data_IF_336467547362
#
_entry.id   IF_336467547362
#
_cell.length_a   1.000
_cell.length_b   1.000
_cell.length_c   1.000
_cell.angle_alpha   90.00
_cell.angle_beta   90.00
_cell.angle_gamma   90.00
#
_symmetry.space_group_name_H-M   'P 1'
#
loop_
_entity.id
_entity.type
_entity.pdbx_description
1 polymer ?
#
# COMPACT_ATOMS: atom_id res chain seq x y z
N UNK A 1 83.47 22.68 -10.00
CA UNK A 1 82.84 23.06 -8.92
C UNK A 1 81.60 23.79 -8.91
N UNK A 2 80.43 22.68 -9.27
CA UNK A 2 79.24 23.18 -8.91
C UNK A 2 78.30 21.51 -9.12
N UNK A 3 78.62 21.00 -7.79
CA UNK A 3 77.26 19.99 -7.26
C UNK A 3 77.04 20.26 -5.99
N UNK A 4 76.51 20.63 -5.34
CA UNK A 4 76.29 21.00 -3.69
C UNK A 4 74.84 22.10 -3.70
N UNK A 5 74.16 22.20 -4.70
CA UNK A 5 72.46 22.82 -4.27
C UNK A 5 71.29 22.03 -4.54
N UNK A 6 71.59 20.80 -4.94
CA UNK A 6 70.10 20.22 -5.51
C UNK A 6 70.00 18.87 -4.53
N UNK A 7 71.23 18.14 -4.17
CA UNK A 7 70.81 17.40 -3.21
C UNK A 7 70.32 17.57 -1.67
N UNK A 8 70.87 19.06 -1.34
CA UNK A 8 70.15 19.25 0.11
C UNK A 8 68.88 19.49 0.64
N UNK A 9 68.23 20.08 -0.43
CA UNK A 9 66.62 20.56 -0.61
C UNK A 9 65.89 19.04 -0.99
N UNK A 10 65.97 17.92 -1.04
CA UNK A 10 65.68 16.96 -1.36
C UNK A 10 65.37 16.35 -0.32
N UNK A 11 66.08 16.45 0.62
CA UNK A 11 66.00 15.57 2.05
C UNK A 11 65.81 16.26 3.28
N UNK A 12 65.38 17.48 3.03
CA UNK A 12 63.89 17.88 3.99
C UNK A 12 62.54 18.07 3.70
N UNK A 13 62.49 17.74 2.37
CA UNK A 13 61.08 17.52 2.47
C UNK A 13 60.04 16.02 2.79
N UNK A 14 60.79 14.92 2.95
CA UNK A 14 60.68 13.77 3.17
C UNK A 14 60.34 13.62 4.82
N UNK A 15 61.13 14.32 5.56
CA UNK A 15 60.98 13.96 6.72
C UNK A 15 60.21 14.60 7.94
N UNK A 16 59.25 15.36 7.37
CA UNK A 16 58.76 16.15 8.37
C UNK A 16 56.97 15.93 7.85
N UNK A 17 57.12 15.49 7.11
CA UNK A 17 55.33 15.61 6.37
C UNK A 17 54.74 14.17 7.16
N UNK A 18 55.44 13.03 7.42
CA UNK A 18 54.63 11.62 7.97
C UNK A 18 54.26 11.62 9.79
N UNK A 19 55.20 12.35 10.01
CA UNK A 19 55.21 12.38 11.90
C UNK A 19 53.87 13.64 12.01
N UNK A 20 53.64 14.56 11.47
CA UNK A 20 52.69 15.64 11.60
C UNK A 20 51.39 14.76 11.46
N UNK A 21 51.63 14.23 10.52
CA UNK A 21 50.21 13.67 9.80
C UNK A 21 49.58 12.06 10.42
N UNK A 22 50.70 11.08 11.33
CA UNK A 22 50.59 10.53 12.05
C UNK A 22 49.45 10.66 13.27
N UNK A 23 50.19 12.19 13.95
CA UNK A 23 49.63 12.75 14.92
C UNK A 23 48.16 13.41 15.00
N UNK A 24 48.18 14.04 13.47
CA UNK A 24 46.55 14.38 13.12
C UNK A 24 45.99 13.25 12.90
N UNK A 25 46.02 12.33 12.56
CA UNK A 25 45.37 11.07 12.56
C UNK A 25 44.98 10.74 13.79
N UNK A 26 45.98 10.54 14.61
CA UNK A 26 45.98 9.48 15.82
C UNK A 26 44.73 10.30 16.88
N UNK A 27 45.16 11.91 16.69
CA UNK A 27 43.92 12.70 17.73
C UNK A 27 42.56 12.76 17.01
N UNK A 28 42.72 12.83 15.73
CA UNK A 28 41.17 12.82 14.74
C UNK A 28 40.16 11.12 15.47
N UNK A 29 41.06 10.18 15.31
CA UNK A 29 40.54 9.19 16.15
C UNK A 29 39.82 8.54 17.43
N UNK A 30 41.14 9.43 17.97
CA UNK A 30 40.84 9.52 19.41
C UNK A 30 39.37 10.21 19.76
N UNK A 31 38.90 11.29 19.29
CA UNK A 31 37.79 12.38 19.42
C UNK A 31 36.77 11.53 19.17
N UNK A 32 36.73 10.86 17.85
CA UNK A 32 35.65 9.92 17.61
C UNK A 32 35.27 8.80 18.41
N UNK A 33 36.48 8.19 18.89
CA UNK A 33 36.57 7.05 19.83
C UNK A 33 35.24 7.15 21.18
N UNK A 34 35.93 8.42 21.85
CA UNK A 34 35.58 9.19 22.77
C UNK A 34 33.87 9.69 22.81
N UNK A 35 33.89 10.64 21.44
CA UNK A 35 32.08 10.83 21.17
C UNK A 35 31.44 9.50 20.76
N UNK A 36 31.91 8.24 20.58
CA UNK A 36 30.66 7.30 19.94
C UNK A 36 30.93 6.59 21.64
N UNK A 37 31.67 6.53 22.42
CA UNK A 37 31.73 6.28 24.27
C UNK A 37 30.73 7.39 24.56
N UNK A 38 30.61 8.14 24.41
CA UNK A 38 29.42 9.12 25.50
C UNK A 38 28.39 9.13 24.66
N UNK A 39 28.11 9.10 23.79
CA UNK A 39 26.50 8.19 22.65
C UNK A 39 25.96 7.54 23.14
N UNK A 40 27.25 6.75 23.28
CA UNK A 40 26.82 4.89 23.83
C UNK A 40 26.17 4.88 24.81
N UNK A 41 27.05 5.68 26.06
CA UNK A 41 26.76 5.88 27.64
C UNK A 41 25.22 6.64 27.51
N UNK A 42 25.34 7.81 26.65
CA UNK A 42 24.05 8.52 26.61
C UNK A 42 22.49 7.44 26.09
N UNK A 43 23.26 6.53 25.63
CA UNK A 43 21.99 6.01 24.59
C UNK A 43 21.37 4.94 26.06
N UNK A 44 22.74 4.01 26.63
CA UNK A 44 22.39 3.56 27.94
C UNK A 44 21.62 3.88 28.98
N UNK A 45 22.43 5.28 29.31
CA UNK A 45 21.30 5.92 30.42
C UNK A 45 20.07 6.25 29.97
N UNK A 46 19.46 7.08 28.47
CA UNK A 46 18.20 6.95 28.04
C UNK A 46 17.52 5.31 28.21
N UNK A 47 17.82 4.44 27.65
CA UNK A 47 17.26 3.06 27.75
C UNK A 47 17.12 2.77 29.14
N UNK A 48 18.05 3.10 30.41
CA UNK A 48 17.78 2.69 31.72
C UNK A 48 16.44 3.75 32.59
N UNK A 49 16.44 4.87 31.73
CA UNK A 49 15.39 5.91 32.51
C UNK A 49 13.90 5.40 31.81
N UNK A 50 13.60 4.75 30.40
CA UNK A 50 12.65 4.32 30.19
C UNK A 50 12.36 2.80 30.37
N UNK A 51 13.19 2.12 31.40
CA UNK A 51 12.87 0.92 32.12
C UNK A 51 12.38 1.56 33.23
N UNK A 52 12.87 2.08 33.96
CA UNK A 52 12.14 2.57 35.11
C UNK A 52 10.82 3.43 35.18
N UNK A 53 10.73 4.14 34.11
CA UNK A 53 9.60 4.43 34.11
C UNK A 53 8.15 3.19 33.42
N UNK A 54 8.99 2.87 32.96
CA UNK A 54 7.38 1.33 32.20
C UNK A 54 7.17 0.64 33.31
N UNK A 55 8.39 0.20 34.89
CA UNK A 55 8.15 -0.45 35.97
C UNK A 55 7.29 0.36 36.76
N UNK A 56 7.06 1.60 36.53
CA UNK A 56 6.39 2.34 37.37
C UNK A 56 5.02 2.67 36.82
N UNK A 57 4.65 2.80 35.68
CA UNK A 57 3.37 2.29 34.73
C UNK A 57 2.65 0.86 35.25
N UNK A 58 3.95 -0.47 35.60
CA UNK A 58 3.17 -1.33 35.87
C UNK A 58 2.66 -0.88 37.17
N UNK A 59 3.20 -0.49 38.05
CA UNK A 59 3.01 -0.90 39.73
C UNK A 59 2.19 0.13 40.07
N UNK A 60 1.67 1.07 38.95
CA UNK A 60 0.67 1.91 39.55
C UNK A 60 -0.98 1.12 38.42
N UNK A 61 -0.52 0.26 37.62
CA UNK A 61 -2.03 -0.75 37.36
C UNK A 61 -2.09 -1.53 38.10
N UNK A 62 -1.53 -1.68 39.14
CA UNK A 62 -1.73 -3.01 39.97
C UNK A 62 -2.45 -2.77 40.92
N UNK A 63 -3.10 -2.02 41.34
CA UNK A 63 -4.27 -1.59 42.48
C UNK A 63 -5.23 -0.56 42.64
N UNK A 64 -6.64 -1.54 41.80
CA UNK A 64 -7.55 -1.13 42.46
C UNK A 64 -8.50 -2.50 42.50
N UNK A 65 -9.54 -2.60 43.22
CA UNK A 65 -9.64 -4.04 43.86
C UNK A 65 -11.44 -4.58 43.01
N UNK A 66 -11.50 -5.72 43.06
CA UNK A 66 -12.72 -6.55 42.06
C UNK A 66 -14.13 -6.58 43.04
N UNK A 67 -15.22 -6.87 42.65
CA UNK A 67 -15.93 -7.19 43.13
C UNK A 67 -17.48 -7.06 42.56
N UNK A 68 -17.65 -8.06 41.88
CA UNK A 68 -18.77 -9.06 41.87
C UNK A 68 -20.64 -8.49 41.70
N UNK A 69 -21.52 -9.19 41.23
CA UNK A 69 -21.94 -10.83 40.70
C UNK A 69 -22.28 -11.23 39.06
N UNK A 70 -22.25 -12.26 38.99
CA UNK A 70 -22.82 -12.96 37.77
C UNK A 70 -24.38 -12.92 38.20
N UNK A 71 -25.11 -12.98 36.70
CA UNK A 71 -26.16 -13.51 36.73
C UNK A 71 -26.90 -13.40 35.28
N UNK A 72 -27.83 -14.54 34.29
CA UNK A 72 -28.14 -14.51 32.99
C UNK A 72 -27.36 -14.72 32.38
N UNK A 73 -27.23 -16.10 31.73
CA UNK A 73 -27.20 -16.32 30.16
C UNK A 73 -28.13 -15.49 29.02
N UNK A 74 -27.44 -15.16 27.61
CA UNK A 74 -28.26 -16.23 26.84
C UNK A 74 -27.69 -15.21 25.84
N UNK A 75 -26.96 -15.57 24.58
CA UNK A 75 -26.56 -15.15 23.44
C UNK A 75 -24.78 -15.20 23.50
N UNK A 76 -24.42 -16.35 23.36
CA UNK A 76 -23.08 -16.84 22.81
C UNK A 76 -22.89 -17.22 21.46
N UNK A 77 -22.58 -16.50 20.28
CA UNK A 77 -21.81 -17.16 19.16
C UNK A 77 -21.10 -15.47 18.64
N UNK A 78 -19.93 -15.50 19.30
CA UNK A 78 -18.81 -14.35 18.67
C UNK A 78 -17.80 -15.45 18.36
N UNK A 79 -17.84 -14.93 16.47
CA UNK A 79 -16.96 -15.29 15.66
C UNK A 79 -15.76 -14.73 16.01
N UNK A 80 -14.94 -15.29 16.99
CA UNK A 80 -13.56 -15.48 17.08
C UNK A 80 -12.02 -15.57 16.58
N UNK A 81 -12.11 -14.85 15.35
CA UNK A 81 -11.55 -15.60 14.54
C UNK A 81 -10.83 -13.89 13.73
N UNK A 82 -9.68 -13.38 14.41
CA UNK A 82 -8.40 -12.53 14.24
C UNK A 82 -7.37 -12.55 14.85
N UNK A 83 -6.05 -13.16 14.27
CA UNK A 83 -5.33 -13.04 15.04
C UNK A 83 -4.09 -11.83 14.91
N UNK A 84 -3.69 -11.23 15.60
CA UNK A 84 -3.28 -9.88 15.63
C UNK A 84 -1.65 -10.80 15.42
N UNK A 85 -1.01 -10.27 14.24
CA UNK A 85 0.66 -10.71 14.14
C UNK A 85 1.44 -9.45 14.00
N UNK A 86 2.28 -9.32 15.33
CA UNK A 86 3.07 -8.74 15.82
C UNK A 86 3.97 -7.96 14.24
N UNK A 87 3.82 -6.40 14.22
CA UNK A 87 4.96 -5.93 13.68
C UNK A 87 5.94 -5.52 13.54
N UNK A 88 7.24 -5.66 12.70
CA UNK A 88 8.97 -5.49 13.10
C UNK A 88 8.91 -4.39 13.57
N UNK A 89 9.14 -3.30 14.72
CA UNK A 89 9.79 -1.92 14.77
C UNK A 89 10.51 -1.47 13.48
N UNK A 90 9.96 0.03 12.73
CA UNK A 90 10.83 0.79 12.01
C UNK A 90 11.61 1.86 13.30
N UNK A 91 12.79 1.97 12.88
CA UNK A 91 13.71 2.59 13.49
C UNK A 91 13.98 3.79 12.28
N UNK A 92 13.95 5.04 13.15
CA UNK A 92 13.70 6.33 12.01
C UNK A 92 15.26 6.51 11.78
N UNK A 93 15.88 7.08 11.04
CA UNK A 93 17.29 7.40 10.53
C UNK A 93 17.05 8.83 10.05
N UNK A 94 17.20 9.52 10.34
CA UNK A 94 17.53 10.87 9.77
C UNK A 94 19.01 11.78 9.75
N UNK A 95 18.69 12.41 8.54
CA UNK A 95 19.58 13.55 7.94
C UNK A 95 19.67 13.62 6.39
N UNK A 96 18.83 14.86 6.12
CA UNK A 96 19.90 16.06 6.11
C UNK A 96 20.92 15.83 4.26
N UNK A 97 20.61 16.21 2.80
CA UNK A 97 21.37 17.61 2.56
C UNK A 97 21.92 17.50 1.65
N UNK A 98 21.98 18.35 0.05
CA UNK A 98 23.16 18.96 -0.42
C UNK A 98 22.60 19.05 -1.88
N UNK A 99 22.02 19.66 -2.49
CA UNK A 99 21.36 19.64 -4.17
C UNK A 99 22.32 19.74 -4.72
N UNK A 100 21.81 19.76 -6.34
CA UNK A 100 22.43 20.62 -7.83
C UNK A 100 20.76 21.18 -8.74
N UNK A 101 20.94 21.91 -8.88
CA UNK A 101 19.88 22.22 -9.93
C UNK A 101 20.33 21.92 -11.34
N UNK A 102 19.27 21.52 -12.17
CA UNK A 102 19.22 21.42 -13.65
C UNK A 102 17.55 20.92 -14.23
N UNK A 103 16.98 22.07 -14.41
CA UNK A 103 16.33 22.18 -16.13
C UNK A 103 14.85 21.43 -15.78
N UNK A 104 14.23 21.80 -15.32
CA UNK A 104 12.64 22.06 -16.16
C UNK A 104 12.21 22.09 -17.30
N UNK A 105 11.43 21.20 -17.84
CA UNK A 105 10.79 21.74 -18.92
C UNK A 105 9.50 20.39 -19.25
N UNK A 106 8.29 21.33 -18.62
CA UNK A 106 7.15 21.32 -19.50
C UNK A 106 6.38 20.31 -19.65
N UNK A 107 5.18 19.98 -18.89
CA UNK A 107 3.76 19.20 -19.06
C UNK A 107 2.43 19.54 -18.70
N UNK A 108 1.63 20.74 -19.29
CA UNK A 108 0.51 21.56 -19.10
C UNK A 108 -0.52 20.81 -18.24
N UNK A 109 -0.93 21.90 -17.06
CA UNK A 109 -2.43 21.27 -16.52
C UNK A 109 -2.65 22.89 -17.27
N UNK A 110 -3.93 22.33 -17.92
CA UNK A 110 -5.18 23.09 -18.52
C UNK A 110 -6.31 24.20 -16.96
N UNK A 111 -5.71 25.56 -17.06
CA UNK A 111 -5.92 26.23 -15.67
C UNK A 111 -7.63 26.91 -16.77
N UNK A 112 -8.54 26.76 -16.14
CA UNK A 112 -9.66 27.27 -16.85
C UNK A 112 -10.28 28.50 -16.14
N UNK A 113 -9.77 29.81 -16.66
CA UNK A 113 -9.90 30.62 -16.52
C UNK A 113 -11.40 30.85 -15.78
N UNK A 114 -11.44 31.82 -14.89
CA UNK A 114 -12.78 33.20 -14.81
C UNK A 114 -12.62 33.59 -14.06
N UNK A 115 -11.66 35.10 -13.55
CA UNK A 115 -12.07 36.08 -12.67
C UNK A 115 -13.36 36.37 -12.41
N UNK A 116 -13.75 36.46 -11.08
CA UNK A 116 -14.82 37.74 -10.58
C UNK A 116 -14.52 38.44 -9.91
N UNK A 117 -13.92 39.14 -9.65
CA UNK A 117 -13.30 40.53 -8.74
C UNK A 117 -14.03 40.88 -7.78
N UNK A 118 -13.78 41.17 -6.34
CA UNK A 118 -14.27 42.19 -5.86
C UNK A 118 -13.49 42.45 -4.33
N UNK A 119 -13.16 43.70 -4.71
CA UNK A 119 -12.37 44.38 -3.50
C UNK A 119 -13.81 45.65 -2.65
N UNK A 120 -13.80 44.94 -1.45
CA UNK A 120 -13.33 45.94 0.01
C UNK A 120 -13.73 45.76 0.96
N UNK A 121 -13.26 47.11 1.95
CA UNK A 121 -12.60 47.04 2.94
C UNK A 121 -13.36 46.64 4.34
N UNK A 122 -13.19 45.84 5.66
CA UNK A 122 -13.24 46.42 6.88
C UNK A 122 -14.40 46.71 7.78
N UNK A 123 -15.00 46.23 8.89
CA UNK A 123 -14.58 46.31 9.99
C UNK A 123 -15.16 45.06 11.09
N UNK A 124 -14.26 45.43 11.97
CA UNK A 124 -14.05 44.24 13.70
C UNK A 124 -15.69 44.11 14.03
N UNK A 125 -15.19 42.72 14.55
CA UNK A 125 -15.91 41.99 15.48
C UNK A 125 -15.85 40.59 15.57
N UNK A 126 -15.44 39.86 16.28
CA UNK A 126 -15.19 38.41 16.83
C UNK A 126 -16.39 37.66 17.03
N UNK A 127 -16.83 37.03 16.28
CA UNK A 127 -17.83 35.90 16.77
C UNK A 127 -17.32 34.35 16.78
N UNK A 128 -17.83 33.67 17.69
CA UNK A 128 -17.42 32.77 18.63
C UNK A 128 -16.82 31.40 17.06
N UNK A 129 -16.13 30.85 17.71
CA UNK A 129 -15.88 29.12 17.01
C UNK A 129 -16.58 28.41 16.52
N UNK A 130 -17.34 28.92 14.99
CA UNK A 130 -18.50 27.16 14.39
C UNK A 130 -17.65 27.70 13.03
N UNK A 131 -17.19 26.61 12.46
CA UNK A 131 -16.53 26.15 11.00
C UNK A 131 -15.17 26.30 11.05
N UNK A 132 -14.28 25.35 10.74
CA UNK A 132 -13.24 25.29 10.15
C UNK A 132 -13.78 25.05 8.72
N UNK A 133 -13.31 25.59 8.02
CA UNK A 133 -13.61 25.67 6.50
C UNK A 133 -12.65 24.08 6.20
N UNK A 134 -13.72 23.48 4.99
CA UNK A 134 -13.19 22.45 4.40
C UNK A 134 -12.41 23.34 3.18
N UNK A 135 -11.10 22.83 3.29
CA UNK A 135 -10.39 23.70 2.34
C UNK A 135 -10.32 23.46 0.75
N UNK A 136 -11.52 22.60 0.55
CA UNK A 136 -11.63 21.92 -0.87
C UNK A 136 -13.25 21.78 -1.00
N UNK A 137 -13.40 22.48 -2.05
CA UNK A 137 -14.84 22.78 -2.89
C UNK A 137 -15.07 21.17 -3.35
N UNK A 138 -15.46 20.70 -2.80
CA UNK A 138 -16.26 19.20 -3.02
C UNK A 138 -17.25 19.65 -4.26
N UNK A 139 -16.74 17.99 -5.14
CA UNK A 139 -18.31 18.16 -6.59
C UNK A 139 -19.30 18.25 -5.66
N UNK A 140 -20.43 18.99 -6.20
CA UNK A 140 -22.11 18.64 -5.43
C UNK A 140 -22.55 17.30 -6.35
N UNK A 141 -21.97 16.65 -7.01
CA UNK A 141 -22.37 15.57 -7.39
C UNK A 141 -22.30 14.34 -6.04
N UNK A 142 -20.69 14.64 -5.73
CA UNK A 142 -20.25 13.71 -4.65
C UNK A 142 -20.88 14.35 -3.12
N UNK A 143 -21.15 15.25 -2.96
CA UNK A 143 -22.48 15.86 -1.43
C UNK A 143 -23.09 15.07 -1.42
N UNK A 144 -23.64 14.69 -2.45
CA UNK A 144 -24.91 13.29 -2.44
C UNK A 144 -24.93 12.24 -1.90
N UNK A 145 -23.52 11.88 -1.98
CA UNK A 145 -22.95 10.74 -1.27
C UNK A 145 -22.79 10.96 0.47
N UNK A 146 -22.44 11.65 0.55
CA UNK A 146 -22.16 12.23 2.22
C UNK A 146 -23.33 11.97 2.52
N UNK A 147 -23.21 11.35 3.84
CA UNK A 147 -23.93 10.76 5.04
C UNK A 147 -23.81 11.35 6.29
N UNK A 148 -24.84 10.88 7.50
CA UNK A 148 -24.40 11.76 8.35
C UNK A 148 -23.42 10.96 9.35
N UNK A 149 -22.89 11.71 9.97
CA UNK A 149 -21.46 10.77 10.68
C UNK A 149 -22.27 9.69 11.78
N UNK A 150 -23.43 10.82 12.44
CA UNK A 150 -24.09 10.05 13.51
C UNK A 150 -25.30 8.67 13.15
N UNK A 151 -25.07 8.32 11.45
CA UNK A 151 -25.67 7.12 11.58
C UNK A 151 -24.40 5.84 11.18
N UNK A 152 -23.62 6.66 11.38
CA UNK A 152 -22.08 5.48 11.25
C UNK A 152 -21.83 4.95 12.83
N UNK A 153 -22.08 3.47 12.90
CA UNK A 153 -21.75 3.00 14.33
C UNK A 153 -20.31 2.10 13.48
N UNK A 154 -19.01 2.33 14.83
CA UNK A 154 -18.09 1.58 14.47
C UNK A 154 -18.47 0.58 15.28
N UNK A 155 -17.68 -0.82 15.07
CA UNK A 155 -17.34 -2.04 15.64
C UNK A 155 -16.13 -2.67 16.21
N UNK A 156 -15.30 -2.93 15.55
CA UNK A 156 -13.80 -3.69 15.35
C UNK A 156 -13.04 -3.22 14.59
N UNK A 157 -11.73 -3.20 14.71
CA UNK A 157 -10.71 -2.72 13.50
C UNK A 157 -10.32 -3.69 12.33
N UNK A 158 -10.28 -3.76 11.38
CA UNK A 158 -10.04 -4.50 10.64
C UNK A 158 -8.71 -5.11 9.89
N UNK A 159 -8.21 -3.71 9.81
CA UNK A 159 -7.29 -3.92 9.48
C UNK A 159 -6.44 -2.29 9.45
N UNK A 160 -5.19 -2.60 10.02
CA UNK A 160 -4.24 -0.95 9.48
C UNK A 160 -3.23 -1.09 8.20
N UNK A 161 -3.03 -0.19 7.27
CA UNK A 161 -2.25 -0.38 6.44
C UNK A 161 -1.25 1.08 6.49
N UNK A 162 -0.43 1.09 5.05
CA UNK A 162 0.39 2.96 5.49
C UNK A 162 -0.61 3.65 4.57
N UNK A 163 -1.67 3.90 4.20
CA UNK A 163 -2.43 4.35 3.78
C UNK A 163 -3.71 5.26 4.54
N UNK A 164 -3.89 4.36 5.76
CA UNK A 164 -5.25 4.16 6.26
C UNK A 164 -5.35 3.00 7.62
N UNK A 165 -6.61 3.03 8.23
CA UNK A 165 -6.95 2.00 8.76
C UNK A 165 -8.64 1.91 7.83
N UNK A 166 -9.03 0.12 8.43
CA UNK A 166 -10.35 -0.14 7.75
C UNK A 166 -10.87 -0.44 9.10
N UNK A 167 -12.16 -0.21 9.21
CA UNK A 167 -12.78 -1.01 10.11
C UNK A 167 -14.17 -1.50 10.09
N UNK A 168 -14.27 -2.69 10.85
CA UNK A 168 -15.90 -3.15 10.46
C UNK A 168 -16.98 -2.18 11.28
N UNK A 169 -18.17 -1.40 10.85
CA UNK A 169 -19.36 -1.15 11.22
C UNK A 169 -20.95 -1.07 10.69
N UNK A 170 -21.68 -0.36 10.77
CA UNK A 170 -23.18 -0.86 10.69
C UNK A 170 -23.24 0.54 10.18
N UNK A 171 -24.41 1.00 8.71
CA UNK A 171 -24.54 1.70 8.60
C UNK A 171 -26.10 1.51 8.09
N UNK A 172 -27.23 1.93 8.62
CA UNK A 172 -28.58 1.78 8.02
C UNK A 172 -29.01 0.37 8.00
N UNK A 173 -28.76 -0.07 9.05
CA UNK A 173 -28.76 -1.23 9.51
C UNK A 173 -28.50 -2.84 8.74
N UNK A 174 -27.05 -2.19 8.43
CA UNK A 174 -26.80 -2.92 7.29
C UNK A 174 -24.82 -3.31 7.66
N UNK A 175 -23.84 -4.67 7.95
CA UNK A 175 -22.71 -4.57 7.82
C UNK A 175 -21.73 -3.69 6.73
N UNK A 176 -20.98 -2.69 7.06
CA UNK A 176 -20.03 -1.78 6.22
C UNK A 176 -18.55 -2.10 6.44
N UNK A 177 -17.53 -1.57 5.89
CA UNK A 177 -15.99 -1.58 5.92
C UNK A 177 -15.92 0.00 5.86
N UNK A 178 -15.49 0.36 7.10
CA UNK A 178 -15.68 2.41 6.84
C UNK A 178 -13.67 2.11 6.91
N UNK A 179 -13.70 2.70 5.64
CA UNK A 179 -12.00 3.40 5.61
C UNK A 179 -11.66 5.07 6.05
N UNK A 180 -10.59 4.96 6.80
CA UNK A 180 -10.32 6.34 7.27
C UNK A 180 -8.88 6.39 7.44
N UNK A 181 -8.43 8.28 7.43
CA UNK A 181 -6.77 7.83 7.05
C UNK A 181 -6.56 8.12 8.84
N UNK A 182 -5.22 7.55 8.52
CA UNK A 182 -4.40 7.12 10.01
C UNK A 182 -4.40 8.40 11.09
N UNK A 183 -4.68 8.36 12.42
CA UNK A 183 -4.75 9.21 13.36
C UNK A 183 -3.53 10.62 12.72
N UNK A 184 -2.14 9.94 12.44
CA UNK A 184 -1.07 10.84 12.37
C UNK A 184 -1.07 11.30 10.97
N UNK A 185 -1.56 11.17 10.38
CA UNK A 185 -1.78 11.66 8.76
C UNK A 185 -2.95 12.16 8.50
N UNK A 186 -4.08 12.25 8.62
CA UNK A 186 -5.09 13.03 9.26
C UNK A 186 -5.28 14.23 8.76
N UNK A 187 -4.34 15.58 9.27
CA UNK A 187 -4.20 16.60 8.88
C UNK A 187 -3.59 16.89 7.41
N UNK A 188 -2.81 15.78 6.90
CA UNK A 188 -1.98 16.40 5.73
C UNK A 188 -2.54 16.40 4.95
N UNK A 189 -2.87 17.77 3.89
CA UNK A 189 -3.75 17.86 3.11
C UNK A 189 -3.69 17.22 1.66
N UNK A 190 -2.24 16.65 1.55
CA UNK A 190 -2.03 15.71 0.13
C UNK A 190 -2.46 13.98 0.14
N UNK A 191 -2.31 13.82 2.14
CA UNK A 191 -3.49 12.72 2.35
C UNK A 191 -4.92 12.78 2.03
N UNK A 192 -5.35 13.84 2.57
CA UNK A 192 -6.83 14.22 2.44
C UNK A 192 -7.33 14.14 0.80
N UNK A 193 -6.77 14.96 -0.09
CA UNK A 193 -7.04 15.07 -1.58
C UNK A 193 -6.38 13.36 -2.38
N UNK A 194 -5.66 12.98 -1.92
CA UNK A 194 -5.83 11.33 -2.48
C UNK A 194 -7.07 10.72 -1.94
N UNK A 195 -7.49 10.61 -0.87
CA UNK A 195 -8.31 10.10 -0.23
C UNK A 195 -9.65 10.60 -1.04
N UNK A 196 -10.00 11.61 -0.95
CA UNK A 196 -11.34 11.93 -1.85
C UNK A 196 -11.66 12.18 -3.12
N UNK A 197 -9.93 11.84 -3.89
CA UNK A 197 -9.93 11.23 -5.53
C UNK A 197 -10.50 10.14 -5.46
N UNK A 198 -10.19 9.08 -4.49
CA UNK A 198 -10.48 7.99 -4.44
C UNK A 198 -11.70 7.79 -4.58
N UNK A 199 -12.38 8.55 -2.91
CA UNK A 199 -13.77 8.64 -3.14
C UNK A 199 -14.26 9.11 -4.43
N UNK A 200 -14.28 9.75 -4.74
CA UNK A 200 -15.16 10.44 -5.97
C UNK A 200 -14.57 9.07 -7.04
N UNK A 201 -13.56 8.49 -7.42
CA UNK A 201 -13.87 7.74 -8.28
C UNK A 201 -14.51 6.10 -7.92
N UNK A 202 -15.01 6.10 -6.44
CA UNK A 202 -15.07 4.57 -6.36
C UNK A 202 -17.30 4.79 -6.36
N UNK A 203 -17.00 6.40 -5.94
CA UNK A 203 -18.40 6.77 -6.33
C UNK A 203 -19.13 6.62 -7.60
N UNK A 204 -18.39 6.55 -8.58
CA UNK A 204 -18.46 6.33 -10.23
C UNK A 204 -18.85 5.06 -10.75
N UNK A 205 -18.38 4.10 -9.83
CA UNK A 205 -18.14 2.74 -10.49
C UNK A 205 -19.93 1.50 -9.82
N UNK A 206 -20.21 1.11 -11.19
CA UNK A 206 -21.61 0.33 -10.75
C UNK A 206 -21.37 -0.82 -11.39
N UNK A 207 -20.94 -1.96 -10.59
CA UNK A 207 -20.32 -3.19 -11.18
C UNK A 207 -20.67 -4.54 -10.25
N UNK A 208 -21.21 -5.66 -10.53
CA UNK A 208 -21.37 -7.09 -9.86
C UNK A 208 -20.18 -6.70 -9.01
N UNK A 209 -18.81 -7.02 -9.99
CA UNK A 209 -17.59 -7.52 -9.21
C UNK A 209 -16.41 -6.06 -8.88
N UNK A 210 -17.01 -5.44 -8.71
CA UNK A 210 -16.31 -3.94 -8.12
C UNK A 210 -17.27 -3.66 -6.41
N UNK A 211 -16.40 -3.33 -5.63
CA UNK A 211 -16.85 -3.13 -4.36
C UNK A 211 -17.80 -2.12 -4.42
N UNK A 212 -19.03 -1.95 -3.82
CA UNK A 212 -20.35 -1.18 -3.70
C UNK A 212 -19.54 0.01 -2.71
N UNK A 213 -19.89 1.16 -3.19
CA UNK A 213 -19.23 2.43 -2.64
C UNK A 213 -20.61 3.17 -1.83
N UNK A 214 -20.65 3.03 -0.69
CA UNK A 214 -22.05 3.42 0.13
C UNK A 214 -22.22 4.54 0.74
N UNK A 215 -21.26 5.48 0.26
CA UNK A 215 -21.01 6.96 1.08
C UNK A 215 -19.75 7.06 1.92
N UNK A 216 -19.72 8.61 2.46
CA UNK A 216 -18.44 8.92 3.01
C UNK A 216 -19.18 9.96 4.17
N UNK A 217 -18.28 10.16 5.13
CA UNK A 217 -18.30 11.42 6.30
C UNK A 217 -17.31 11.45 7.01
N UNK A 218 -17.42 12.97 7.68
CA UNK A 218 -16.29 13.50 8.25
C UNK A 218 -16.79 13.47 9.78
N UNK A 219 -16.10 12.89 10.81
CA UNK A 219 -16.32 12.98 12.06
C UNK A 219 -16.22 13.96 12.43
N UNK A 220 -17.35 14.65 13.54
CA UNK A 220 -17.60 16.10 13.82
C UNK A 220 -16.14 16.59 15.08
N UNK A 221 -15.53 15.15 15.71
CA UNK A 221 -14.83 15.68 16.48
C UNK A 221 -13.45 15.72 16.31
N UNK A 222 -13.02 15.50 15.36
CA UNK A 222 -11.43 15.58 14.91
C UNK A 222 -11.60 15.94 13.32
N UNK A 223 -12.53 15.91 12.58
CA UNK A 223 -12.64 15.91 11.30
C UNK A 223 -11.72 15.37 10.05
N UNK A 224 -11.82 14.10 11.20
CA UNK A 224 -11.31 12.77 10.19
C UNK A 224 -12.03 12.34 8.72
N UNK A 225 -11.65 12.26 7.77
CA UNK A 225 -12.57 11.68 6.59
C UNK A 225 -12.51 10.14 6.61
N UNK A 226 -13.90 9.39 6.25
CA UNK A 226 -14.05 8.22 6.32
C UNK A 226 -15.12 7.96 5.22
N UNK A 227 -14.76 6.80 4.23
CA UNK A 227 -15.36 6.10 3.58
C UNK A 227 -15.92 4.68 3.87
N UNK A 228 -17.56 4.28 3.39
CA UNK A 228 -17.83 3.38 3.66
C UNK A 228 -18.39 2.53 2.14
N UNK A 229 -18.18 1.24 2.69
CA UNK A 229 -17.90 0.49 1.22
C UNK A 229 -18.59 -1.13 1.96
N UNK A 230 -19.54 -1.75 0.96
CA UNK A 230 -20.07 -2.98 1.31
C UNK A 230 -18.87 -3.93 1.87
N UNK A 231 -19.39 -4.75 2.58
CA UNK A 231 -18.74 -5.68 3.82
C UNK A 231 -18.18 -6.83 3.14
N UNK A 232 -16.98 -7.18 2.83
CA UNK A 232 -16.54 -8.01 2.10
C UNK A 232 -16.71 -9.45 3.15
N UNK A 233 -17.61 -9.98 4.11
CA UNK A 233 -17.36 -11.48 5.00
C UNK A 233 -16.18 -12.25 4.41
N UNK A 234 -15.58 -12.54 3.46
CA UNK A 234 -14.53 -13.32 2.99
C UNK A 234 -12.85 -12.64 3.31
N UNK A 235 -13.22 -11.37 3.27
CA UNK A 235 -11.76 -10.90 3.64
C UNK A 235 -11.37 -10.84 2.24
N UNK A 236 -10.05 -10.29 1.78
CA UNK A 236 -9.16 -10.75 0.70
C UNK A 236 -8.65 -11.96 0.33
N UNK A 237 -8.66 -11.73 -0.89
CA UNK A 237 -8.76 -13.55 -2.07
C UNK A 237 -7.17 -14.31 -1.56
N UNK A 238 -5.96 -12.82 -0.90
CA UNK A 238 -4.51 -13.34 -0.63
C UNK A 238 -4.68 -14.24 0.75
N UNK A 239 -5.55 -13.89 1.44
CA UNK A 239 -5.62 -14.59 3.14
C UNK A 239 -6.09 -15.78 3.07
N UNK A 240 -8.25 -15.25 1.75
CA UNK A 240 -8.60 -16.40 1.86
C UNK A 240 -8.01 -17.73 1.18
N UNK A 241 -7.43 -17.61 0.01
CA UNK A 241 -6.15 -18.83 -0.28
C UNK A 241 -5.55 -19.42 0.70
N UNK A 242 -4.92 -18.86 1.59
CA UNK A 242 -3.50 -19.38 2.53
C UNK A 242 -4.76 -20.01 3.20
N UNK A 243 -6.23 -19.22 3.67
CA UNK A 243 -6.78 -20.68 4.86
C UNK A 243 -6.91 -21.49 4.26
N UNK A 244 -7.59 -21.69 2.79
CA UNK A 244 -8.27 -22.46 2.44
C UNK A 244 -7.61 -23.22 1.26
N UNK A 245 -6.44 -23.43 1.32
CA UNK A 245 -5.30 -24.15 0.36
C UNK A 245 -5.72 -25.62 -0.11
N UNK A 246 -6.48 -26.21 1.03
CA UNK A 246 -6.33 -27.41 1.15
C UNK A 246 -8.29 -27.59 0.25
N UNK A 247 -8.83 -26.92 -0.05
CA UNK A 247 -10.34 -27.27 -0.07
C UNK A 247 -10.75 -26.15 -1.10
N UNK A 248 -9.86 -25.66 -2.04
CA UNK A 248 -10.41 -24.60 -3.14
C UNK A 248 -9.73 -25.60 -4.38
N UNK A 249 -10.88 -25.81 -5.41
CA UNK A 249 -10.42 -26.41 -6.94
C UNK A 249 -10.76 -25.49 -7.84
N UNK A 250 -9.95 -25.54 -8.79
CA UNK A 250 -9.75 -25.11 -10.14
C UNK A 250 -11.26 -25.20 -10.75
N UNK A 251 -12.09 -26.13 -10.80
CA UNK A 251 -13.43 -26.44 -11.46
C UNK A 251 -14.83 -26.15 -10.66
N UNK A 252 -14.23 -25.68 -9.64
CA UNK A 252 -15.37 -25.15 -8.58
C UNK A 252 -15.42 -23.74 -8.32
N UNK A 253 -14.35 -23.65 -8.02
CA UNK A 253 -14.27 -22.15 -6.78
C UNK A 253 -13.18 -21.62 -7.41
N UNK A 254 -11.84 -21.92 -8.20
CA UNK A 254 -10.93 -20.14 -8.38
C UNK A 254 -11.34 -20.01 -9.90
N UNK A 255 -12.23 -21.03 -10.86
CA UNK A 255 -12.63 -20.45 -12.39
C UNK A 255 -13.58 -19.25 -12.48
N UNK A 256 -14.53 -19.63 -10.92
CA UNK A 256 -15.19 -18.67 -11.04
C UNK A 256 -14.95 -16.52 -10.46
N UNK A 257 -14.43 -17.11 -9.37
CA UNK A 257 -12.88 -16.20 -9.28
C UNK A 257 -12.22 -15.35 -10.14
N UNK A 258 -11.48 -16.13 -10.84
CA UNK A 258 -10.51 -15.70 -12.01
C UNK A 258 -11.71 -14.60 -13.22
N UNK A 259 -12.91 -15.36 -13.33
CA UNK A 259 -13.98 -15.03 -13.90
C UNK A 259 -14.12 -13.40 -13.59
N UNK A 260 -14.92 -13.19 -12.09
CA UNK A 260 -15.57 -12.27 -11.74
C UNK A 260 -14.10 -10.84 -11.72
N UNK A 261 -13.07 -11.49 -11.43
CA UNK A 261 -12.02 -10.36 -11.76
C UNK A 261 -12.12 -9.94 -12.87
N UNK A 262 -11.94 -10.88 -13.71
CA UNK A 262 -12.18 -10.09 -15.63
C UNK A 262 -12.70 -9.39 -15.65
N UNK A 263 -13.99 -9.48 -15.61
CA UNK A 263 -15.58 -8.97 -15.38
C UNK A 263 -15.25 -7.44 -15.19
N UNK A 264 -14.44 -7.34 -13.75
CA UNK A 264 -14.50 -5.95 -12.99
C UNK A 264 -13.66 -5.44 -13.94
N UNK A 265 -12.38 -6.04 -14.87
CA UNK A 265 -11.61 -5.33 -15.04
C UNK A 265 -12.12 -4.34 -16.75
N UNK A 266 -12.84 -5.84 -17.13
CA UNK A 266 -13.75 -5.18 -18.39
C UNK A 266 -14.64 -4.10 -17.93
N UNK A 267 -15.46 -4.35 -17.20
CA UNK A 267 -16.12 -2.85 -16.95
C UNK A 267 -15.07 -1.25 -17.04
N UNK A 268 -13.92 -1.40 -15.69
CA UNK A 268 -13.33 -0.36 -15.18
C UNK A 268 -12.22 -0.27 -17.26
N UNK A 269 -12.12 -0.63 -17.86
CA UNK A 269 -11.42 -0.77 -19.52
C UNK A 269 -12.37 0.03 -19.79
N UNK A 270 -13.97 -0.38 -20.33
CA UNK A 270 -14.94 0.08 -20.81
C UNK A 270 -15.16 1.66 -20.36
N UNK A 271 -14.48 2.35 -19.76
CA UNK A 271 -15.50 3.49 -19.25
C UNK A 271 -14.74 4.75 -20.05
N UNK A 272 -15.82 5.87 -20.18
CA UNK A 272 -15.03 6.89 -20.74
C UNK A 272 -14.68 8.40 -19.87
N UNK A 273 -13.70 8.71 -19.35
CA UNK A 273 -12.21 8.08 -19.60
C UNK A 273 -11.72 6.67 -19.28
N UNK A 274 -11.25 5.81 -19.54
CA UNK A 274 -10.71 4.55 -19.38
C UNK A 274 -10.56 4.63 -18.33
N UNK A 275 -10.87 4.05 -17.35
CA UNK A 275 -10.54 3.03 -16.03
C UNK A 275 -9.01 2.08 -16.30
N UNK A 276 -8.27 2.73 -15.38
CA UNK A 276 -7.02 1.70 -15.20
C UNK A 276 -6.79 1.27 -13.68
N UNK A 277 -7.01 0.09 -13.36
CA UNK A 277 -6.58 -0.26 -12.06
C UNK A 277 -5.53 -0.19 -11.44
N UNK A 278 -4.58 -0.06 -11.84
CA UNK A 278 -3.19 0.16 -11.73
C UNK A 278 -2.29 -0.94 -10.57
N UNK A 279 -3.55 -1.13 -9.23
CA UNK A 279 -2.79 -1.46 -8.19
C UNK A 279 -3.10 -3.48 -8.30
N UNK A 280 -3.91 -4.20 -9.25
CA UNK A 280 -4.42 -5.32 -9.61
C UNK A 280 -2.70 -6.40 -8.74
N UNK A 281 -3.99 -7.00 -7.66
CA UNK A 281 -3.34 -8.09 -6.13
C UNK A 281 -4.08 -8.56 -5.85
N UNK A 282 -4.19 -10.14 -5.22
CA UNK A 282 -5.25 -10.45 -4.61
C UNK A 282 -5.62 -9.65 -3.32
N UNK A 283 -4.35 -8.97 -2.65
CA UNK A 283 -5.05 -8.43 -1.82
C UNK A 283 -6.03 -7.52 -1.73
N UNK A 284 -6.32 -6.69 -2.77
CA UNK A 284 -7.19 -5.88 -3.43
C UNK A 284 -8.45 -6.52 -4.25
N UNK A 285 -8.38 -7.58 -4.13
CA UNK A 285 -9.85 -8.73 -4.41
C UNK A 285 -10.40 -9.02 -3.43
N UNK A 286 -11.53 -8.96 -3.08
CA UNK A 286 -12.44 -8.74 -2.22
C UNK A 286 -13.17 -10.11 -1.93
N UNK A 287 -13.76 -10.94 -1.41
CA UNK A 287 -14.99 -11.95 -1.20
C UNK A 287 -15.88 -11.57 -0.74
N UNK A 288 -17.00 -11.79 -0.74
CA UNK A 288 -18.23 -11.57 -0.25
C UNK A 288 -18.89 -12.92 0.53
N UNK A 289 -19.56 -12.92 1.09
CA UNK A 289 -20.31 -14.48 1.99
C UNK A 289 -20.33 -15.84 0.99
N UNK A 290 -20.89 -15.31 -0.14
CA UNK A 290 -20.90 -16.49 -1.11
C UNK A 290 -19.66 -16.54 -2.34
N UNK A 291 -18.47 -15.90 -2.15
CA UNK A 291 -17.46 -16.28 -2.36
C UNK A 291 -17.30 -15.62 -3.86
N UNK A 292 -17.98 -14.59 -4.28
CA UNK A 292 -18.04 -13.66 -5.51
C UNK A 292 -17.54 -12.53 -5.25
N UNK A 293 -16.21 -12.53 -6.24
CA UNK A 293 -14.84 -12.17 -6.02
C UNK A 293 -15.23 -10.38 -6.82
N UNK A 294 -15.23 -9.33 -5.80
CA UNK A 294 -14.74 -8.26 -6.14
C UNK A 294 -13.16 -7.02 -5.79
N UNK A 295 -13.43 -6.20 -6.73
CA UNK A 295 -12.15 -5.51 -6.93
C UNK A 295 -12.29 -4.22 -6.10
N UNK A 296 -11.34 -4.16 -5.20
CA UNK A 296 -11.11 -2.62 -4.08
C UNK A 296 -9.75 -2.04 -4.58
N UNK A 297 -9.57 -0.76 -4.46
CA UNK A 297 -8.41 -0.13 -3.93
C UNK A 297 -7.72 0.62 -5.40
N UNK A 298 -8.72 1.30 -5.89
CA UNK A 298 -8.33 1.04 -7.29
C UNK A 298 -7.33 2.41 -7.28
N UNK A 299 -6.20 2.71 -8.19
CA UNK A 299 -5.01 2.94 -8.01
C UNK A 299 -4.84 4.41 -7.77
N UNK A 300 -5.06 5.50 -7.83
CA UNK A 300 -4.75 6.95 -7.68
C UNK A 300 -4.26 7.59 -6.86
N UNK A 301 -4.05 6.38 -5.59
CA UNK A 301 -2.76 6.46 -5.22
C UNK A 301 -1.50 6.19 -5.52
N UNK A 302 -1.23 5.83 -6.59
CA UNK A 302 0.06 4.33 -7.18
C UNK A 302 1.18 5.73 -7.93
N UNK A 303 0.91 6.81 -8.45
CA UNK A 303 1.65 7.64 -8.49
C UNK A 303 2.73 7.75 -7.31
N UNK A 304 2.69 8.06 -5.59
CA UNK A 304 2.88 7.89 -5.12
C UNK A 304 3.52 6.51 -4.91
N UNK A 305 3.03 5.32 -4.82
CA UNK A 305 3.40 4.25 -4.77
C UNK A 305 4.88 4.15 -5.21
N UNK A 306 4.66 4.19 -6.84
CA UNK A 306 5.85 4.21 -7.41
C UNK A 306 7.07 4.91 -6.72
N UNK A 307 6.99 6.19 -6.08
CA UNK A 307 8.48 6.92 -5.65
C UNK A 307 8.62 6.42 -4.35
N UNK A 308 7.39 5.76 -3.38
CA UNK A 308 7.92 4.59 -2.09
C UNK A 308 8.09 3.84 -1.86
N UNK A 309 7.78 2.68 -3.36
CA UNK A 309 7.92 1.43 -3.85
C UNK A 309 9.29 1.06 -3.60
N UNK A 310 10.05 2.16 -4.42
CA UNK A 310 11.27 2.32 -5.17
C UNK A 310 12.30 2.80 -3.64
N UNK A 311 11.67 3.04 -2.76
CA UNK A 311 12.63 3.53 -1.22
C UNK A 311 12.10 2.26 -0.36
N UNK A 312 10.61 1.85 -0.08
CA UNK A 312 10.05 0.85 1.32
C UNK A 312 9.76 -0.19 0.72
N UNK A 313 10.48 -1.39 0.09
CA UNK A 313 9.83 -2.47 0.52
C UNK A 313 9.06 -3.22 -0.78
N UNK A 314 9.14 -3.69 -1.55
CA UNK A 314 8.81 -4.61 -2.40
C UNK A 314 6.99 -5.08 -2.58
N UNK A 315 6.20 -4.59 -1.60
CA UNK A 315 5.15 -5.59 -1.56
C UNK A 315 3.83 -5.56 -2.20
N UNK A 316 3.81 -3.93 -3.31
CA UNK A 316 3.24 -4.52 -4.53
C UNK A 316 3.79 -4.87 -5.66
N UNK A 317 4.90 -4.91 -5.41
CA UNK A 317 6.03 -4.59 -6.92
C UNK A 317 5.75 -6.24 -7.90
N UNK A 318 5.43 -7.47 -6.98
CA UNK A 318 5.40 -8.78 -7.65
C UNK A 318 4.74 -8.62 -8.37
N UNK A 319 3.35 -8.31 -8.37
CA UNK A 319 1.89 -7.88 -9.36
C UNK A 319 2.25 -7.14 -10.86
N UNK A 320 3.01 -5.92 -10.84
CA UNK A 320 3.34 -4.97 -11.62
C UNK A 320 3.79 -5.55 -12.86
N UNK A 321 3.35 -5.28 -14.29
CA UNK A 321 4.66 -5.53 -15.25
C UNK A 321 5.43 -5.05 -15.46
N UNK A 322 6.55 -5.26 -16.32
CA UNK A 322 7.61 -4.77 -16.80
C UNK A 322 7.81 -3.20 -16.80
N UNK A 323 6.93 -2.82 -18.11
CA UNK A 323 6.73 -1.50 -18.23
C UNK A 323 6.14 -0.61 -17.02
N UNK A 324 5.64 -1.10 -16.36
CA UNK A 324 5.57 -0.06 -15.16
C UNK A 324 6.87 -0.53 -14.78
N UNK A 325 7.68 -0.80 -14.15
CA UNK A 325 8.82 -0.23 -13.72
C UNK A 325 9.77 0.69 -14.34
N UNK A 326 9.92 -0.29 -15.90
CA UNK A 326 10.40 0.91 -17.01
C UNK A 326 10.34 2.18 -17.10
N UNK A 327 8.91 2.95 -16.46
CA UNK A 327 8.31 4.37 -16.80
C UNK A 327 8.19 4.29 -17.92
N UNK A 328 7.60 3.56 -18.62
CA UNK A 328 7.28 4.02 -20.32
C UNK A 328 5.72 4.15 -20.28
N UNK A 329 4.83 4.47 -21.30
CA UNK A 329 3.79 4.61 -21.19
C UNK A 329 3.28 3.44 -21.47
N UNK A 330 2.29 2.96 -19.75
CA UNK A 330 1.40 1.61 -19.55
C UNK A 330 0.17 1.63 -19.87
N UNK A 331 -0.89 1.14 -20.46
CA UNK A 331 -2.35 1.35 -20.54
C UNK A 331 -2.97 0.11 -19.87
N UNK A 332 -4.01 0.06 -20.58
CA UNK A 332 -5.08 -1.45 -19.89
C UNK A 332 -4.26 -2.71 -19.60
N UNK A 333 -2.89 -3.36 -20.75
CA UNK A 333 -2.85 -4.28 -20.56
C UNK A 333 -2.15 -4.57 -19.56
N UNK A 334 -1.42 -3.55 -18.23
CA UNK A 334 -0.49 -3.52 -17.25
C UNK A 334 -1.49 -4.49 -16.04
N UNK A 335 -3.05 -4.56 -16.72
CA UNK A 335 -3.61 -4.90 -15.26
C UNK A 335 -4.28 -5.78 -15.98
N UNK A 336 -3.90 -6.33 -17.15
CA UNK A 336 -3.64 -7.93 -17.72
C UNK A 336 -2.69 -8.74 -17.35
N UNK A 337 -1.58 -8.41 -17.39
CA UNK A 337 -0.29 -8.76 -16.32
C UNK A 337 -0.45 -9.34 -15.02
N UNK A 338 -1.00 -8.19 -14.75
CA UNK A 338 -1.47 -8.33 -13.13
C UNK A 338 -2.13 -9.68 -12.92
N UNK A 339 -3.58 -9.68 -13.77
CA UNK A 339 -4.65 -10.91 -13.95
C UNK A 339 -3.23 -12.15 -14.00
N UNK A 340 -2.99 -12.10 -14.70
CA UNK A 340 -2.06 -13.34 -15.39
C UNK A 340 -0.48 -13.58 -13.69
N UNK A 341 -0.05 -12.43 -12.83
CA UNK A 341 0.40 -12.86 -11.24
C UNK A 341 -0.67 -13.67 -10.40
N UNK A 342 -2.64 -13.04 -10.58
CA UNK A 342 -3.61 -13.48 -9.81
C UNK A 342 -3.70 -14.85 -10.15
N UNK A 343 -3.76 -15.37 -11.65
CA UNK A 343 -4.05 -16.65 -11.59
C UNK A 343 -3.36 -17.55 -11.23
N UNK A 344 -1.71 -17.43 -10.80
CA UNK A 344 -0.74 -18.16 -10.58
C UNK A 344 -0.83 -17.97 -8.93
N UNK A 345 -1.34 -17.19 -8.48
CA UNK A 345 -1.40 -16.95 -6.84
C UNK A 345 -3.17 -18.29 -6.37
N UNK A 346 -4.03 -18.05 -7.39
CA UNK A 346 -4.92 -18.84 -7.21
C UNK A 346 -4.71 -20.41 -7.50
N UNK A 347 -3.88 -20.65 -8.63
CA UNK A 347 -3.31 -22.23 -8.49
C UNK A 347 -2.58 -22.46 -7.85
N UNK A 348 -1.36 -21.86 -7.16
CA UNK A 348 -0.42 -22.25 -6.32
C UNK A 348 -0.95 -21.88 -4.04
N UNK A 349 -1.98 -21.05 -4.33
CA UNK A 349 -2.53 -20.74 -3.31
C UNK A 349 -0.71 -20.14 -1.96
N UNK A 350 0.29 -19.38 -3.20
CA UNK A 350 0.91 -18.93 -2.54
C UNK A 350 2.13 -17.41 -2.57
N UNK A 351 2.77 -16.94 -2.43
CA UNK A 351 2.99 -15.75 -2.82
C UNK A 351 3.92 -15.68 -3.87
N UNK A 352 3.35 -14.91 -5.05
CA UNK A 352 4.18 -15.02 -6.58
C UNK A 352 5.17 -14.79 -6.42
N UNK A 353 6.17 -15.95 -7.12
CA UNK A 353 7.37 -15.76 -7.20
C UNK A 353 8.61 -16.27 -6.00
N UNK A 354 7.86 -16.57 -4.91
CA UNK A 354 8.35 -17.31 -3.58
C UNK A 354 9.34 -18.04 -3.38
N UNK A 355 9.85 -18.96 -5.22
CA UNK A 355 10.17 -19.99 -5.45
C UNK A 355 11.44 -19.13 -6.43
N UNK A 356 11.60 -18.10 -6.37
CA UNK A 356 12.91 -17.28 -7.60
C UNK A 356 13.52 -16.85 -7.35
N UNK A 357 13.26 -15.90 -6.07
CA UNK A 357 13.91 -14.90 -5.81
C UNK A 357 13.82 -14.91 -4.21
N UNK A 358 14.79 -15.68 -3.62
CA UNK A 358 14.92 -15.93 -1.92
C UNK A 358 16.28 -15.28 -1.96
N UNK A 359 16.31 -14.49 -0.94
CA UNK A 359 17.31 -13.41 -0.48
C UNK A 359 18.16 -14.37 0.17
N UNK A 360 19.34 -13.84 0.35
CA UNK A 360 20.61 -14.53 1.38
C UNK A 360 19.81 -14.47 2.63
N UNK A 361 18.98 -14.24 2.87
CA UNK A 361 18.29 -14.47 4.27
C UNK A 361 17.40 -15.50 4.41
N UNK A 362 16.74 -16.34 3.21
CA UNK A 362 15.80 -17.05 3.02
C UNK A 362 13.76 -16.14 3.02
N UNK A 363 14.26 -15.13 2.82
CA UNK A 363 13.05 -14.38 2.25
C UNK A 363 13.28 -13.89 1.13
N UNK A 364 11.70 -14.02 0.15
CA UNK A 364 11.39 -12.99 -1.22
C UNK A 364 12.64 -11.74 -0.90
N UNK A 365 13.08 -11.56 -1.51
CA UNK A 365 13.60 -10.42 -2.49
C UNK A 365 13.25 -10.02 -3.69
N UNK A 366 12.32 -9.04 -3.22
CA UNK A 366 11.21 -8.25 -4.64
C UNK A 366 12.11 -7.66 -5.32
N UNK A 367 13.09 -7.18 -5.43
CA UNK A 367 14.13 -6.58 -6.19
C UNK A 367 15.00 -7.21 -6.99
N UNK A 368 15.39 -8.20 -6.23
CA UNK A 368 15.40 -9.31 -7.43
C UNK A 368 14.47 -9.92 -7.99
N UNK A 369 13.45 -9.95 -7.48
CA UNK A 369 12.23 -10.11 -8.81
C UNK A 369 11.62 -8.96 -9.86
N UNK A 370 12.15 -7.74 -9.37
CA UNK A 370 11.42 -6.62 -10.00
C UNK A 370 12.95 -6.79 -11.18
N UNK A 371 14.17 -7.01 -10.72
CA UNK A 371 14.98 -7.09 -11.57
C UNK A 371 15.24 -8.30 -12.40
N UNK A 372 14.42 -9.60 -12.75
CA UNK A 372 14.20 -10.67 -12.91
C UNK A 372 13.80 -10.63 -14.11
N UNK A 373 12.15 -9.69 -13.70
CA UNK A 373 11.46 -9.42 -14.14
C UNK A 373 11.13 -8.11 -16.00
N UNK A 374 11.84 -7.36 -14.97
CA UNK A 374 12.40 -6.50 -16.15
C UNK A 374 13.43 -6.77 -16.92
N UNK A 375 14.64 -8.27 -16.60
CA UNK A 375 15.53 -8.83 -17.75
C UNK A 375 14.48 -9.76 -18.37
N UNK A 376 13.23 -9.78 -18.14
CA UNK A 376 12.27 -10.76 -19.22
C UNK A 376 13.07 -12.07 -18.72
N UNK A 377 13.45 -12.44 -17.43
CA UNK A 377 14.38 -13.67 -16.79
C UNK A 377 13.28 -14.72 -16.27
N UNK A 378 12.21 -14.24 -15.58
CA UNK A 378 10.84 -14.37 -14.84
C UNK A 378 9.53 -14.27 -15.19
N UNK A 379 8.56 -15.53 -14.75
CA UNK A 379 7.76 -15.46 -14.27
C UNK A 379 6.72 -16.48 -13.57
N UNK A 380 5.69 -15.39 -12.84
CA UNK A 380 5.07 -16.65 -12.08
C UNK A 380 4.85 -17.98 -11.93
N UNK A 381 5.22 -19.01 -11.66
CA UNK A 381 5.17 -20.23 -10.99
C UNK A 381 4.17 -21.10 -10.91
N UNK A 382 3.64 -21.77 -11.51
CA UNK A 382 2.11 -22.35 -11.45
C UNK A 382 2.80 -24.17 -10.91
N UNK A 383 1.16 -24.42 -9.99
CA UNK A 383 1.94 -26.00 -9.20
C UNK A 383 1.43 -27.00 -10.24
N UNK A 384 2.41 -27.84 -10.59
CA UNK A 384 2.37 -29.60 -11.21
C UNK A 384 0.80 -29.68 -11.85
N UNK A 385 0.41 -29.59 -11.07
CA UNK A 385 -1.48 -29.95 -11.07
C UNK A 385 -2.11 -28.68 -11.79
N UNK A 386 -1.25 -27.77 -12.01
CA UNK A 386 -2.47 -26.71 -12.68
C UNK A 386 -3.11 -27.20 -14.28
N UNK A 387 -4.42 -27.19 -14.30
CA UNK A 387 -4.60 -27.59 -15.64
C UNK A 387 -3.88 -26.52 -16.79
N UNK A 388 -3.78 -26.92 -18.03
CA UNK A 388 -3.35 -26.83 -18.70
C UNK A 388 -4.31 -25.58 -19.46
N UNK A 389 -4.87 -25.31 -19.64
CA UNK A 389 -5.63 -24.11 -20.12
C UNK A 389 -5.74 -23.15 -19.60
N UNK A 390 -5.63 -23.13 -17.59
CA UNK A 390 -5.34 -22.25 -17.02
C UNK A 390 -4.20 -21.40 -17.33
N UNK A 391 -2.94 -22.19 -16.95
CA UNK A 391 -1.61 -22.07 -17.43
C UNK A 391 -1.44 -21.61 -18.59
N UNK A 392 -2.12 -21.85 -19.87
CA UNK A 392 -1.74 -21.33 -20.89
C UNK A 392 -2.28 -19.81 -21.45
N UNK A 393 -3.22 -19.52 -20.88
CA UNK A 393 -4.37 -18.10 -20.52
C UNK A 393 -3.47 -17.18 -19.86
N UNK A 394 -2.34 -17.82 -18.33
CA UNK A 394 -2.13 -17.01 -17.15
C UNK A 394 -0.93 -16.51 -18.15
N UNK A 395 0.44 -17.30 -18.88
CA UNK A 395 0.87 -17.21 -19.74
C UNK A 395 1.06 -16.48 -21.30
N UNK A 396 -0.29 -16.16 -21.32
CA UNK A 396 -0.67 -15.07 -22.26
C UNK A 396 -0.95 -13.99 -21.63
N UNK A 397 -1.53 -13.74 -20.55
CA UNK A 397 -1.48 -12.63 -19.81
C UNK A 397 -0.31 -12.11 -19.35
N UNK A 398 0.88 -12.75 -19.24
CA UNK A 398 2.11 -12.69 -18.26
C UNK A 398 3.37 -12.49 -19.64
N UNK A 399 2.52 -11.97 -20.97
CA UNK A 399 3.82 -11.80 -22.21
C UNK A 399 4.65 -9.88 -21.78
N UNK A 400 5.65 -10.31 -21.75
CA UNK A 400 6.44 -8.98 -21.46
C UNK A 400 6.36 -8.20 -22.45
N UNK A 401 5.38 -8.71 -23.91
CA UNK A 401 5.06 -6.90 -24.67
C UNK A 401 3.54 -7.58 -24.47
N UNK A 402 3.44 -5.34 -23.75
CA UNK A 402 2.08 -5.76 -23.69
C UNK A 402 0.94 -5.68 -24.69
N UNK A 403 1.43 -5.27 -25.93
CA UNK A 403 0.32 -5.26 -27.34
C UNK A 403 -0.08 -7.20 -27.25
N UNK A 404 1.25 -8.29 -26.61
CA UNK A 404 0.76 -9.62 -27.27
C UNK A 404 -0.02 -10.17 -26.05
N UNK A 405 -0.44 -9.69 -25.05
CA UNK A 405 -1.11 -9.59 -23.93
C UNK A 405 -2.59 -9.79 -24.23
N UNK A 406 -3.71 -11.01 -24.05
CA UNK A 406 -4.92 -10.39 -24.66
C UNK A 406 -5.94 -9.01 -23.78
N UNK A 407 -6.83 -9.02 -24.11
CA UNK A 407 -7.73 -7.84 -23.26
C UNK A 407 -8.42 -8.43 -22.30
N UNK A 408 -8.99 -7.48 -21.35
CA UNK A 408 -9.81 -8.18 -20.37
C UNK A 408 -10.76 -8.62 -20.89
N UNK A 409 -11.59 -8.13 -22.05
CA UNK A 409 -12.59 -8.92 -22.69
C UNK A 409 -12.44 -10.19 -23.36
N UNK A 410 -11.41 -10.19 -24.12
CA UNK A 410 -10.88 -11.48 -24.77
C UNK A 410 -10.42 -12.14 -23.39
N UNK A 411 -9.78 -12.13 -22.36
CA UNK A 411 -9.85 -13.24 -21.09
C UNK A 411 -11.07 -13.72 -21.08
N UNK A 412 -11.90 -12.69 -20.46
CA UNK A 412 -13.67 -13.68 -19.92
C UNK A 412 -14.19 -14.24 -21.29
N UNK A 413 -13.60 -13.99 -22.68
CA UNK A 413 -14.32 -14.80 -23.10
C UNK A 413 -13.64 -16.32 -23.60
N UNK A 414 -12.36 -16.19 -23.02
CA UNK A 414 -11.30 -17.22 -23.02
C UNK A 414 -11.85 -18.22 -21.88
N UNK A 415 -11.92 -17.41 -20.92
CA UNK A 415 -12.32 -18.09 -19.48
C UNK A 415 -13.88 -19.29 -19.33
N UNK A 416 -14.89 -18.11 -20.01
CA UNK A 416 -16.02 -18.67 -20.24
C UNK A 416 -16.20 -19.96 -21.33
N UNK A 417 -15.29 -19.92 -22.41
CA UNK A 417 -15.47 -20.43 -23.86
C UNK A 417 -15.06 -21.66 -24.00
N UNK A 418 -13.52 -21.34 -23.20
CA UNK A 418 -12.53 -22.90 -23.28
C UNK A 418 -12.17 -23.68 -22.00
N UNK A 419 -11.71 -22.06 -21.13
CA UNK A 419 -11.04 -22.83 -19.28
C UNK A 419 -11.87 -23.45 -18.76
N UNK A 420 -13.36 -22.93 -18.47
CA UNK A 420 -14.51 -23.40 -17.61
C UNK A 420 -15.01 -24.61 -18.48
N UNK A 421 -15.07 -24.81 -19.75
CA UNK A 421 -15.71 -26.16 -20.22
C UNK A 421 -14.90 -27.28 -20.11
N UNK A 422 -13.44 -26.97 -20.08
CA UNK A 422 -11.87 -27.83 -19.87
C UNK A 422 -12.20 -28.22 -18.94
N UNK A 423 -12.49 -27.47 -17.68
CA UNK A 423 -12.17 -28.32 -16.20
C UNK A 423 -13.57 -28.70 -15.85
N UNK A 424 -14.59 -28.47 -16.59
CA UNK A 424 -16.07 -29.53 -16.31
C UNK A 424 -15.71 -31.07 -16.70
N UNK A 425 -14.92 -31.10 -18.08
CA UNK A 425 -14.64 -32.36 -18.51
C UNK A 425 -13.30 -33.96 -17.98
N UNK A 426 -12.50 -33.01 -16.94
CA UNK A 426 -11.82 -33.31 -15.94
C UNK A 426 -12.72 -34.06 -14.53
#
# INVERSE_FOLDING_TARGET
MSVSASTYLRRLEEDSGSDTLNIVLGTATGVIVLVILILFCHSKRKSKQRREARRLRRERQGHAPSAVPKDSDVYMEADNRTINLPMMGHQQHNQNGGGKQRDEQDIYIMRNSEDVDYHNHANGQKPANVAAPLPFKMDPTLLKAKVDYSDIQYTRKLSKGAFGEVWLGQFQGSYVAIKQILEERKTDAKEIECFVAEIKLMATFQHPNIVDFLGFSWNPKDANLCAMTEYMKNGDLFVFLQKRKATLTWRHDKIQIAIDIAQALVYLHSLSPKVIHRDLKSKNVLLDDRCTAKLSDFGISRLRQLEETMTAGVGTALWAAPEVFLAMKYNDRADVYSLGVVLSELDTCAIPYADQAIGKNGKLDGMAVIKLVTQQKAKPTFSPSCPEEVRALAFRCLDYEPDNRPSAAEVVEILKTHVRPALEQV
#
